data_IF_195200738150
#
_entry.id   IF_195200738150
#
_cell.length_a   1.000
_cell.length_b   1.000
_cell.length_c   1.000
_cell.angle_alpha   90.00
_cell.angle_beta   90.00
_cell.angle_gamma   90.00
#
_symmetry.space_group_name_H-M   'P 1'
#
loop_
_entity.id
_entity.type
_entity.pdbx_description
1 polymer ?
#
# COMPACT_ATOMS: atom_id res chain seq x y z
N UNK A 1 -58.05 33.81 -23.14
CA UNK A 1 -57.33 33.64 -22.04
C UNK A 1 -56.08 32.51 -22.39
N UNK A 2 -54.59 32.71 -22.87
CA UNK A 2 -53.82 32.14 -23.19
C UNK A 2 -52.78 31.76 -22.13
N UNK A 3 -52.77 30.19 -21.89
CA UNK A 3 -51.82 30.06 -21.16
C UNK A 3 -50.46 29.67 -21.61
N UNK A 4 -49.29 30.67 -21.42
CA UNK A 4 -48.06 30.03 -22.15
C UNK A 4 -47.52 29.07 -20.94
N UNK A 5 -47.38 28.42 -21.30
CA UNK A 5 -46.85 27.44 -20.72
C UNK A 5 -45.14 27.37 -20.73
N UNK A 6 -44.77 27.70 -20.09
CA UNK A 6 -43.01 28.21 -19.90
C UNK A 6 -42.12 26.75 -19.55
N UNK A 7 -42.07 25.97 -20.57
CA UNK A 7 -41.01 25.04 -20.13
C UNK A 7 -39.54 25.35 -20.03
N UNK A 8 -39.67 25.60 -18.93
CA UNK A 8 -37.80 25.80 -18.38
C UNK A 8 -37.34 24.49 -18.18
N UNK A 9 -36.50 24.27 -19.39
CA UNK A 9 -35.23 23.04 -19.95
C UNK A 9 -34.70 23.06 -18.95
N UNK A 10 -34.57 22.61 -17.32
CA UNK A 10 -33.48 22.54 -16.61
C UNK A 10 -32.56 21.67 -17.50
N UNK A 11 -31.47 22.39 -17.91
CA UNK A 11 -30.36 21.55 -18.52
C UNK A 11 -29.33 20.83 -17.49
N UNK A 12 -29.83 20.06 -17.12
CA UNK A 12 -28.97 19.26 -15.92
C UNK A 12 -27.61 19.37 -16.99
N UNK A 13 -26.50 19.98 -16.74
CA UNK A 13 -25.27 19.64 -17.29
C UNK A 13 -24.59 18.88 -16.04
N UNK A 14 -24.52 17.30 -16.11
CA UNK A 14 -23.79 16.74 -15.59
C UNK A 14 -22.53 17.04 -16.03
N UNK A 15 -21.92 17.70 -14.57
CA UNK A 15 -20.57 17.95 -14.77
C UNK A 15 -19.86 16.26 -14.22
N UNK A 16 -19.29 16.02 -15.33
CA UNK A 16 -18.96 15.00 -15.34
C UNK A 16 -17.40 15.21 -13.75
N UNK A 17 -17.88 14.99 -12.83
CA UNK A 17 -16.41 14.68 -11.86
C UNK A 17 -16.10 13.60 -11.66
N UNK A 18 -14.70 13.65 -12.68
CA UNK A 18 -13.39 12.61 -12.65
C UNK A 18 -12.88 12.53 -11.36
N UNK A 19 -13.98 11.91 -10.21
CA UNK A 19 -13.33 11.78 -9.15
C UNK A 19 -12.30 10.43 -9.31
N UNK A 20 -11.17 10.38 -8.79
CA UNK A 20 -9.94 10.00 -8.81
C UNK A 20 -10.44 8.60 -7.43
N UNK A 21 -10.61 7.85 -8.23
CA UNK A 21 -10.28 6.26 -7.24
C UNK A 21 -9.32 5.79 -7.27
N UNK A 22 -8.26 5.88 -6.09
CA UNK A 22 -7.00 4.89 -6.42
C UNK A 22 -7.54 4.06 -5.32
N UNK A 23 -7.43 2.59 -6.25
CA UNK A 23 -7.96 1.69 -5.36
C UNK A 23 -6.46 1.05 -4.59
N UNK A 24 -5.92 0.66 -3.46
CA UNK A 24 -4.94 0.42 -2.87
C UNK A 24 -4.44 -0.98 -3.46
N UNK A 25 -3.21 -0.52 -3.63
CA UNK A 25 -2.47 -2.00 -4.67
C UNK A 25 -1.92 -3.52 -3.69
N UNK A 26 -2.40 -3.09 -2.57
CA UNK A 26 -2.68 -4.31 -1.31
C UNK A 26 -4.16 -5.05 -1.18
N UNK A 27 -4.35 -6.06 -1.05
CA UNK A 27 -5.54 -6.59 -0.06
C UNK A 27 -5.03 -7.05 1.48
N UNK A 28 -6.71 -7.10 1.97
CA UNK A 28 -5.80 -7.17 3.47
C UNK A 28 -5.62 -9.14 3.63
N UNK A 29 -4.87 -9.29 4.95
CA UNK A 29 -3.65 -10.24 4.80
C UNK A 29 -5.78 -11.15 6.15
N UNK A 30 -5.82 -12.24 5.17
CA UNK A 30 -6.88 -12.63 6.11
C UNK A 30 -5.99 -14.12 7.17
N UNK A 31 -5.39 -13.99 8.50
CA UNK A 31 -4.99 -14.14 9.57
C UNK A 31 -5.99 -15.26 9.87
N UNK A 32 -5.41 -16.86 10.46
CA UNK A 32 -6.61 -17.69 10.81
C UNK A 32 -6.10 -18.49 11.93
N UNK A 33 -5.11 -17.70 12.92
CA UNK A 33 -4.53 -18.38 13.81
C UNK A 33 -5.22 -19.47 14.46
N UNK A 34 -6.33 -19.91 14.92
CA UNK A 34 -6.92 -20.92 15.15
C UNK A 34 -7.20 -22.33 14.49
N UNK A 35 -6.60 -21.89 13.14
CA UNK A 35 -6.57 -23.13 12.49
C UNK A 35 -5.10 -23.00 11.78
N UNK A 36 -4.41 -22.46 11.71
CA UNK A 36 -3.28 -22.49 11.68
C UNK A 36 -2.41 -23.72 12.14
N UNK A 37 -1.64 -24.81 11.39
CA UNK A 37 -0.56 -25.53 12.07
C UNK A 37 1.14 -25.02 12.20
N UNK A 38 1.58 -24.96 12.82
CA UNK A 38 3.00 -24.66 13.13
C UNK A 38 3.84 -25.68 12.10
N UNK A 39 4.67 -24.86 10.84
CA UNK A 39 5.13 -25.50 9.55
C UNK A 39 6.55 -25.84 10.58
N UNK A 40 7.07 -27.21 10.06
CA UNK A 40 8.81 -27.64 10.87
C UNK A 40 9.46 -27.44 9.87
N UNK A 41 10.60 -26.86 10.04
CA UNK A 41 11.82 -27.30 9.09
C UNK A 41 12.62 -28.35 9.71
N UNK A 42 13.04 -29.05 9.30
CA UNK A 42 14.07 -30.10 9.96
C UNK A 42 14.01 -30.67 11.40
N UNK A 43 12.63 -30.69 11.28
CA UNK A 43 12.41 -30.78 13.34
C UNK A 43 12.59 -29.63 13.63
N UNK A 44 12.74 -28.63 13.67
CA UNK A 44 12.76 -27.35 14.26
C UNK A 44 11.89 -26.43 13.65
N UNK A 45 11.02 -25.53 14.73
CA UNK A 45 9.61 -24.28 14.34
C UNK A 45 10.42 -23.80 13.25
N UNK A 46 9.72 -23.35 11.68
CA UNK A 46 10.26 -22.71 10.84
C UNK A 46 10.45 -21.24 10.98
N UNK A 47 11.49 -20.81 10.88
CA UNK A 47 10.94 -19.01 11.16
C UNK A 47 10.73 -18.87 9.91
N UNK A 48 9.92 -17.32 10.13
CA UNK A 48 9.67 -16.70 8.68
C UNK A 48 11.17 -15.60 8.62
N UNK A 49 11.68 -15.95 7.37
CA UNK A 49 13.06 -14.64 7.26
C UNK A 49 12.65 -13.42 7.06
N UNK A 50 13.76 -12.83 7.14
CA UNK A 50 13.63 -11.47 6.53
C UNK A 50 13.20 -10.89 4.74
N UNK A 51 12.38 -10.29 5.13
CA UNK A 51 11.81 -10.14 3.61
C UNK A 51 13.04 -9.58 2.55
N UNK A 52 13.36 -9.51 1.21
CA UNK A 52 14.16 -8.96 0.50
C UNK A 52 13.19 -7.45 0.21
N UNK A 53 13.35 -6.40 0.69
CA UNK A 53 12.58 -5.52 0.21
C UNK A 53 12.88 -4.06 -0.95
N UNK A 54 12.32 -4.13 -1.82
CA UNK A 54 12.66 -3.06 -2.75
C UNK A 54 11.98 -1.64 -3.14
N UNK A 55 12.49 -0.48 -3.33
CA UNK A 55 11.75 0.82 -3.40
C UNK A 55 11.94 0.39 -5.10
N UNK A 56 10.42 0.47 -5.77
CA UNK A 56 10.71 0.26 -7.33
C UNK A 56 10.72 1.79 -7.41
N UNK A 57 9.65 2.62 -7.03
CA UNK A 57 8.79 3.94 -7.71
C UNK A 57 8.44 4.95 -6.34
N UNK A 58 8.68 5.90 -6.10
CA UNK A 58 8.02 7.13 -5.59
C UNK A 58 7.56 8.22 -6.29
N UNK A 59 6.34 8.35 -6.19
CA UNK A 59 5.33 9.73 -7.09
C UNK A 59 5.22 10.57 -6.08
N UNK A 60 5.30 11.82 -6.13
CA UNK A 60 4.61 12.79 -5.78
C UNK A 60 3.80 13.70 -6.45
N UNK A 61 2.78 14.44 -5.81
CA UNK A 61 1.41 14.41 -6.17
C UNK A 61 2.03 15.52 -6.78
N UNK A 62 1.49 16.36 -7.96
CA UNK A 62 1.61 17.10 -8.78
C UNK A 62 0.84 18.71 -8.80
N UNK A 63 -0.34 18.52 -8.05
CA UNK A 63 -0.71 19.60 -8.38
C UNK A 63 -0.78 20.84 -9.26
N UNK A 64 -1.15 20.25 -10.64
CA UNK A 64 -2.03 21.51 -11.70
C UNK A 64 -3.42 21.71 -11.10
N UNK A 65 -3.46 23.04 -11.33
CA UNK A 65 -4.89 23.42 -11.21
C UNK A 65 -5.94 22.82 -11.98
N UNK A 66 -6.37 21.82 -11.43
CA UNK A 66 -7.76 21.53 -12.46
C UNK A 66 -7.60 19.95 -12.53
N UNK A 67 -7.12 19.06 -11.96
CA UNK A 67 -7.35 17.54 -11.64
C UNK A 67 -7.04 16.23 -10.43
N UNK A 68 -7.99 16.10 -10.02
CA UNK A 68 -8.21 15.70 -8.86
C UNK A 68 -7.51 14.63 -8.25
N UNK A 69 -6.57 13.73 -9.59
CA UNK A 69 -5.55 12.80 -9.35
C UNK A 69 -4.01 13.58 -9.48
N UNK A 70 -3.62 14.64 -9.39
CA UNK A 70 -2.12 15.42 -9.40
C UNK A 70 -1.90 15.40 -7.83
N UNK A 71 -2.48 15.27 -6.86
CA UNK A 71 -2.85 15.60 -5.27
C UNK A 71 -1.86 14.43 -5.17
N UNK A 72 -2.55 13.25 -5.19
CA UNK A 72 -1.67 12.20 -5.08
C UNK A 72 -0.81 11.54 -5.12
N UNK A 73 0.25 11.40 -3.64
CA UNK A 73 1.67 10.25 -4.02
C UNK A 73 1.49 9.19 -3.76
N UNK A 74 2.61 8.57 -3.98
CA UNK A 74 1.99 6.83 -4.39
C UNK A 74 3.89 6.60 -4.47
N UNK A 75 3.90 5.04 -3.50
CA UNK A 75 4.87 4.36 -3.39
C UNK A 75 4.68 2.64 -3.75
N UNK A 76 5.73 2.34 -4.91
CA UNK A 76 5.66 0.84 -5.14
C UNK A 76 6.92 0.20 -4.65
N UNK A 77 6.30 -0.63 -3.72
CA UNK A 77 7.23 -1.58 -3.15
C UNK A 77 7.21 -3.25 -3.83
N UNK A 78 8.46 -4.14 -4.17
CA UNK A 78 8.18 -5.37 -4.20
C UNK A 78 8.82 -5.68 -3.00
N UNK A 79 8.34 -7.14 -2.72
CA UNK A 79 9.25 -8.01 -1.53
C UNK A 79 9.44 -9.40 -2.73
N UNK A 80 10.44 -10.20 -2.07
CA UNK A 80 10.69 -11.16 -2.82
C UNK A 80 10.43 -11.62 -1.25
N UNK A 81 10.23 -13.40 -1.62
CA UNK A 81 10.34 -13.93 -1.20
C UNK A 81 10.96 -15.40 -1.19
N UNK A 82 11.81 -16.08 -0.26
CA UNK A 82 12.78 -17.32 -0.97
C UNK A 82 11.75 -18.37 -1.23
N UNK A 83 11.98 -19.08 -2.63
CA UNK A 83 11.75 -20.29 -2.95
C UNK A 83 12.00 -21.25 -1.94
N UNK A 84 12.86 -21.40 -1.24
CA UNK A 84 13.46 -22.54 -0.20
C UNK A 84 12.30 -22.41 1.22
N UNK A 85 11.68 -21.63 1.36
CA UNK A 85 11.26 -21.47 2.58
C UNK A 85 9.86 -22.31 2.60
N UNK A 86 9.26 -23.11 3.77
CA UNK A 86 8.36 -24.11 4.13
C UNK A 86 7.24 -23.36 3.79
N UNK A 87 7.11 -22.04 4.27
CA UNK A 87 5.73 -21.44 4.05
C UNK A 87 5.99 -20.42 2.54
N UNK A 88 4.80 -21.06 1.59
CA UNK A 88 4.77 -20.12 0.30
C UNK A 88 4.25 -18.91 0.63
N UNK A 89 4.65 -18.00 -0.56
CA UNK A 89 4.66 -16.18 -0.39
C UNK A 89 2.82 -16.05 -0.22
N UNK A 90 1.74 -17.23 -1.00
CA UNK A 90 0.63 -17.10 -1.03
C UNK A 90 -0.46 -17.22 0.44
N UNK A 91 0.82 -17.57 1.82
CA UNK A 91 0.10 -17.97 2.87
C UNK A 91 0.80 -16.69 4.14
N UNK A 92 1.60 -15.75 3.18
CA UNK A 92 2.74 -14.58 3.72
C UNK A 92 1.04 -13.44 3.60
N UNK A 93 1.68 -12.48 5.16
CA UNK A 93 0.90 -11.34 5.00
C UNK A 93 2.43 -10.56 5.44
N UNK A 94 2.26 -9.15 4.73
CA UNK A 94 3.61 -8.34 4.95
C UNK A 94 2.91 -6.83 5.95
N UNK A 95 3.98 -6.67 6.91
CA UNK A 95 3.29 -5.61 8.04
C UNK A 95 4.43 -4.49 7.90
N UNK A 96 4.12 -3.17 7.46
CA UNK A 96 4.56 -2.03 7.37
C UNK A 96 4.54 -1.30 8.61
N UNK A 97 5.79 -0.68 9.02
CA UNK A 97 5.49 -0.21 10.46
C UNK A 97 6.74 0.96 10.42
N UNK A 98 6.11 2.10 10.31
CA UNK A 98 7.58 3.61 10.29
C UNK A 98 8.24 3.10 11.49
N UNK A 99 9.56 3.53 11.89
CA UNK A 99 10.42 3.54 12.76
C UNK A 99 10.30 4.92 13.39
N UNK A 100 10.14 4.58 14.89
CA UNK A 100 9.71 5.47 15.74
C UNK A 100 8.18 6.53 15.63
N UNK A 101 7.69 5.67 14.80
CA UNK A 101 5.99 5.81 14.89
C UNK A 101 6.04 7.22 13.71
N UNK A 102 7.18 7.41 13.21
CA UNK A 102 7.03 8.59 12.04
C UNK A 102 6.74 7.96 10.70
N UNK A 103 4.83 8.22 10.39
CA UNK A 103 4.84 7.97 9.10
C UNK A 103 3.95 9.43 9.09
N UNK A 104 4.31 10.28 8.22
CA UNK A 104 4.12 12.06 7.82
C UNK A 104 2.62 12.15 7.25
N UNK A 105 2.26 11.03 6.50
CA UNK A 105 0.52 10.87 6.56
C UNK A 105 0.00 9.83 5.88
N UNK A 106 0.68 8.71 7.07
CA UNK A 106 -0.10 7.25 7.06
C UNK A 106 -0.33 6.47 6.10
N UNK A 107 0.89 6.36 5.27
CA UNK A 107 0.75 6.02 3.95
C UNK A 107 0.26 4.53 3.81
N UNK A 108 1.13 4.07 5.33
CA UNK A 108 0.65 2.05 5.64
C UNK A 108 -0.05 2.50 6.54
N UNK A 109 -0.49 1.22 6.25
CA UNK A 109 -2.01 0.59 6.75
C UNK A 109 -0.99 -0.06 7.93
N UNK A 110 -1.81 -0.06 9.10
CA UNK A 110 -1.51 -0.83 10.77
C UNK A 110 -2.14 -1.79 10.78
N UNK A 111 -2.55 -2.71 9.20
CA UNK A 111 -2.33 -4.27 9.62
C UNK A 111 -1.79 -5.31 8.71
N UNK A 112 -1.49 -6.10 9.02
CA UNK A 112 -0.86 -7.03 7.87
C UNK A 112 -1.57 -7.15 6.62
N UNK A 113 -0.54 -6.84 5.48
CA UNK A 113 -1.49 -6.59 3.77
C UNK A 113 -0.90 -7.72 2.89
N UNK A 114 -1.41 -8.05 2.20
CA UNK A 114 -0.98 -8.99 0.76
C UNK A 114 -0.85 -7.97 -0.24
N UNK A 115 0.20 -8.42 -1.15
CA UNK A 115 0.07 -7.63 -2.55
C UNK A 115 -0.07 -8.79 -3.78
N UNK A 116 0.04 -8.16 -4.81
CA UNK A 116 -0.14 -9.05 -6.25
C UNK A 116 1.05 -10.00 -6.02
N UNK A 117 0.83 -11.19 -6.47
CA UNK A 117 1.75 -12.16 -6.30
C UNK A 117 2.02 -12.30 -7.63
N UNK A 118 3.36 -12.20 -8.11
CA UNK A 118 4.16 -13.13 -9.61
C UNK A 118 5.51 -13.31 -9.38
N UNK A 119 5.53 -14.85 -9.46
CA UNK A 119 6.50 -14.79 -9.22
C UNK A 119 7.27 -14.92 -7.91
N UNK A 120 6.99 -15.74 -6.92
CA UNK A 120 7.78 -15.32 -5.52
C UNK A 120 7.41 -13.93 -5.05
N UNK A 121 7.31 -12.56 -6.14
CA UNK A 121 7.73 -11.75 -5.45
C UNK A 121 6.19 -10.70 -5.02
N UNK A 122 5.51 -10.47 -3.83
CA UNK A 122 4.70 -9.78 -3.50
C UNK A 122 4.54 -8.22 -4.48
N UNK A 123 3.97 -7.62 -5.02
CA UNK A 123 3.88 -6.09 -5.39
C UNK A 123 2.69 -5.39 -4.42
N UNK A 124 3.16 -4.35 -3.98
CA UNK A 124 2.30 -3.40 -2.95
C UNK A 124 2.19 -1.77 -3.97
N UNK A 125 1.36 -1.32 -3.79
CA UNK A 125 0.98 0.15 -4.08
C UNK A 125 0.15 1.03 -3.16
N UNK A 126 0.94 1.70 -2.61
CA UNK A 126 0.42 2.88 -0.91
C UNK A 126 0.33 4.03 -1.97
N UNK A 127 -0.87 4.24 -1.70
CA UNK A 127 -1.58 5.43 -2.00
C UNK A 127 -1.49 6.69 -0.73
N UNK A 128 -1.41 8.08 -0.94
CA UNK A 128 -2.21 8.88 0.11
C UNK A 128 -2.14 10.39 -0.81
N UNK A 129 -2.70 11.20 0.49
CA UNK A 129 -2.97 12.49 -0.22
C UNK A 129 -1.86 13.55 0.09
N UNK A 130 -0.86 13.65 -0.56
CA UNK A 130 0.52 14.35 -0.73
C UNK A 130 0.31 15.69 -1.34
N UNK A 131 -0.31 16.57 -1.57
CA UNK A 131 -1.29 17.85 -2.10
C UNK A 131 -0.35 18.58 -3.05
N UNK A 132 -0.55 19.82 -2.47
CA UNK A 132 0.53 20.88 -4.23
C UNK A 132 1.74 20.51 -3.29
N UNK A 133 3.20 20.84 -4.26
CA UNK A 133 4.41 20.27 -3.75
C UNK A 133 5.03 21.42 -2.86
N UNK A 134 4.37 22.73 -2.49
CA UNK A 134 4.72 24.05 -1.63
C UNK A 134 4.57 23.29 -0.15
N UNK A 135 3.21 22.24 -0.01
CA UNK A 135 3.22 21.86 1.26
C UNK A 135 3.30 20.49 1.40
N UNK A 136 4.11 19.65 0.88
CA UNK A 136 4.52 18.83 0.98
C UNK A 136 4.92 18.61 2.06
N UNK A 137 4.95 17.11 3.11
CA UNK A 137 5.86 16.83 3.74
C UNK A 137 7.52 16.31 3.14
N UNK A 138 8.38 16.24 3.98
CA UNK A 138 9.72 15.53 3.39
C UNK A 138 9.44 14.06 3.62
N UNK A 139 9.83 13.18 2.08
CA UNK A 139 9.85 11.88 2.48
C UNK A 139 11.11 11.41 3.13
N UNK A 140 11.69 11.04 4.37
CA UNK A 140 12.68 10.86 5.31
C UNK A 140 12.63 10.04 6.00
N UNK A 141 12.42 9.24 5.81
CA UNK A 141 11.94 7.96 6.90
C UNK A 141 12.07 6.11 7.01
N UNK A 142 12.69 5.72 8.43
CA UNK A 142 12.32 4.44 7.61
C UNK A 142 11.32 4.04 7.73
N UNK A 143 11.16 2.37 7.20
CA UNK A 143 10.31 1.71 7.49
C UNK A 143 10.83 -0.18 7.67
N UNK A 144 10.18 -0.56 9.05
CA UNK A 144 10.16 -2.42 9.00
C UNK A 144 9.50 -3.06 8.47
N UNK A 145 10.01 -3.91 7.55
CA UNK A 145 8.65 -4.38 6.68
C UNK A 145 8.87 -5.77 7.33
N UNK A 146 8.01 -6.29 7.88
CA UNK A 146 7.71 -8.20 8.55
C UNK A 146 6.86 -8.59 7.65
N UNK A 147 7.66 -9.99 7.58
CA UNK A 147 6.63 -11.16 7.07
C UNK A 147 6.07 -11.62 8.22
N UNK A 148 4.93 -12.11 8.27
CA UNK A 148 3.54 -12.63 9.04
C UNK A 148 2.94 -13.85 8.90
N UNK A 149 2.71 -15.01 8.92
CA UNK A 149 2.03 -16.04 8.76
C UNK A 149 0.65 -15.54 9.21
N UNK A 150 -0.13 -16.93 8.48
CA UNK A 150 -1.79 -17.38 9.43
C UNK A 150 -2.27 -17.75 10.52
N UNK A 151 -0.46 -18.04 11.40
CA UNK A 151 -0.64 -17.84 12.76
C UNK A 151 -0.42 -16.78 13.63
N UNK A 152 -0.40 -15.60 12.83
CA UNK A 152 0.27 -14.28 13.52
C UNK A 152 1.70 -14.29 13.99
N UNK A 153 2.69 -15.33 13.79
CA UNK A 153 3.81 -15.30 13.89
C UNK A 153 4.75 -14.39 12.58
N UNK A 154 5.29 -13.42 13.52
CA UNK A 154 6.23 -12.45 13.05
C UNK A 154 7.83 -12.87 12.72
N UNK A 155 7.61 -12.43 11.30
CA UNK A 155 9.42 -12.64 11.13
C UNK A 155 10.65 -11.27 11.43
N UNK A 156 11.80 -11.36 11.33
CA UNK A 156 12.65 -10.38 11.32
C UNK A 156 12.23 -9.66 10.37
N UNK A 157 12.58 -8.16 10.55
CA UNK A 157 12.63 -6.84 9.82
C UNK A 157 13.51 -6.71 9.15
N UNK A 158 13.07 -6.74 7.80
CA UNK A 158 13.88 -5.96 6.58
C UNK A 158 13.44 -3.95 6.94
N UNK A 159 14.87 -3.72 7.07
CA UNK A 159 14.46 -1.75 7.12
C UNK A 159 14.89 -1.29 5.64
N UNK A 160 13.78 -0.23 5.15
CA UNK A 160 13.72 0.53 4.00
C UNK A 160 13.79 1.44 4.45
N UNK A 161 14.97 2.56 4.26
CA UNK A 161 14.64 3.81 4.34
C UNK A 161 13.63 4.58 3.19
N UNK A 162 12.57 5.15 2.49
CA UNK A 162 11.28 5.91 2.18
C UNK A 162 12.22 7.21 2.03
N UNK A 163 12.79 7.51 0.91
CA UNK A 163 13.47 9.28 0.47
C UNK A 163 13.37 9.34 -0.37
N UNK A 164 12.95 10.83 -0.65
CA UNK A 164 12.56 11.33 -1.90
C UNK A 164 13.92 11.42 -2.46
N UNK A 165 13.76 10.99 -3.59
CA UNK A 165 15.41 11.15 -4.74
C UNK A 165 15.57 12.75 -5.01
N UNK A 166 16.19 13.86 -4.75
CA UNK A 166 16.63 14.65 -5.19
C UNK A 166 17.17 14.86 -6.75
N UNK A 167 16.15 15.07 -7.33
CA UNK A 167 15.92 15.37 -8.61
C UNK A 167 17.15 16.76 -9.23
#
# INVERSE_FOLDING_TARGET
MKYFLLITSILFMSMKTNACSFAPGYFGFDAAPDQFEIKMDKGIIALLPEPKVTIDKIIRGSASVGSSCEDAGMIHLSTEWPESNVYNINEIGFYFQSENGVDPDLIFPLIPVKGKIKNNTAKFFFVWLDGHPKYQKKLDFKVNVFAVNKGLQIGMPATITIKENEG
#
